data_IF_937037468214
#
_entry.id   IF_937037468214
#
_cell.length_a   1.000
_cell.length_b   1.000
_cell.length_c   1.000
_cell.angle_alpha   90.00
_cell.angle_beta   90.00
_cell.angle_gamma   90.00
#
_symmetry.space_group_name_H-M   'P 1'
#
loop_
_entity.id
_entity.type
_entity.pdbx_description
1 polymer ?
#
# COMPACT_ATOMS: atom_id res chain seq x y z
N UNK A 1 15.99 72.06 13.61
CA UNK A 1 14.95 71.42 13.12
C UNK A 1 15.48 70.62 11.94
N UNK A 2 15.99 69.94 12.28
CA UNK A 2 16.37 68.86 11.32
C UNK A 2 15.77 67.61 10.53
N UNK A 3 15.27 68.10 8.82
CA UNK A 3 14.43 67.41 8.25
C UNK A 3 14.63 65.52 8.26
N UNK A 4 13.78 64.80 8.32
CA UNK A 4 14.24 63.13 8.14
C UNK A 4 14.13 63.28 6.88
N UNK A 5 15.38 61.90 7.08
CA UNK A 5 15.28 60.89 6.01
C UNK A 5 15.10 59.55 6.55
N UNK A 6 13.97 58.85 6.55
CA UNK A 6 14.63 57.00 6.52
C UNK A 6 14.00 56.55 5.50
N UNK A 7 15.05 56.02 4.56
CA UNK A 7 15.45 54.61 4.12
C UNK A 7 14.01 53.69 3.84
N UNK A 8 13.49 53.60 2.44
CA UNK A 8 13.31 52.47 2.36
C UNK A 8 13.75 51.10 2.31
N UNK A 9 13.02 50.52 3.24
CA UNK A 9 13.30 49.45 3.83
C UNK A 9 12.62 48.31 2.52
N UNK A 10 13.20 48.07 1.18
CA UNK A 10 12.76 47.17 0.51
C UNK A 10 12.41 45.73 1.25
N UNK A 11 10.94 45.20 1.01
CA UNK A 11 10.54 43.77 2.08
C UNK A 11 10.55 42.68 0.89
N UNK A 12 11.14 42.70 -0.96
CA UNK A 12 11.53 41.29 -1.44
C UNK A 12 12.22 41.01 -1.05
N UNK A 13 13.28 40.66 -0.05
CA UNK A 13 13.99 39.53 0.29
C UNK A 13 13.62 38.27 -0.15
N UNK A 14 13.86 37.83 -1.23
CA UNK A 14 13.85 36.72 -1.69
C UNK A 14 12.88 35.64 -1.11
N UNK A 15 11.64 35.21 -1.79
CA UNK A 15 10.88 33.87 -1.36
C UNK A 15 11.39 33.06 -1.95
N UNK A 16 12.69 32.20 -1.85
CA UNK A 16 12.70 31.11 -1.97
C UNK A 16 11.15 30.08 -1.93
N UNK A 17 11.27 29.26 -3.30
CA UNK A 17 9.76 28.54 -3.61
C UNK A 17 9.98 27.10 -2.54
N UNK A 18 9.28 27.17 -1.55
CA UNK A 18 8.96 26.32 -0.87
C UNK A 18 9.37 24.34 -1.53
N UNK A 19 11.02 24.53 -1.27
CA UNK A 19 11.56 23.03 -1.80
C UNK A 19 10.74 21.85 -1.51
N UNK A 20 9.90 21.08 -2.59
CA UNK A 20 9.03 19.72 -2.36
C UNK A 20 10.00 19.22 -1.46
N UNK A 21 8.95 19.04 -0.29
CA UNK A 21 9.33 18.68 0.94
C UNK A 21 8.93 17.06 1.03
N UNK A 22 10.19 16.05 0.57
CA UNK A 22 9.75 14.63 0.58
C UNK A 22 9.01 14.12 1.33
N UNK A 23 8.50 13.29 1.45
CA UNK A 23 7.55 12.36 2.35
C UNK A 23 7.48 13.16 3.85
N UNK A 24 6.67 13.58 4.40
CA UNK A 24 6.89 14.08 5.69
C UNK A 24 6.16 13.39 6.80
N UNK A 25 5.71 12.35 6.38
CA UNK A 25 4.27 11.91 7.55
C UNK A 25 4.06 10.27 7.04
N UNK A 26 4.16 9.55 7.76
CA UNK A 26 3.54 7.61 7.76
C UNK A 26 3.11 7.81 6.37
N UNK A 27 1.49 8.49 5.59
CA UNK A 27 0.65 8.18 5.08
C UNK A 27 1.35 8.90 3.88
N UNK A 28 2.24 9.75 3.69
CA UNK A 28 3.02 9.80 2.59
C UNK A 28 4.22 9.32 1.99
N UNK A 29 4.85 8.33 3.14
CA UNK A 29 5.81 7.40 3.18
C UNK A 29 5.18 5.96 2.46
N UNK A 30 4.60 6.08 2.63
CA UNK A 30 3.53 4.72 2.40
C UNK A 30 3.27 4.69 0.64
N UNK A 31 2.66 5.89 0.45
CA UNK A 31 2.51 6.25 -0.92
C UNK A 31 3.40 6.09 -1.81
N UNK A 32 4.40 6.71 -1.56
CA UNK A 32 6.29 6.16 -2.15
C UNK A 32 6.52 4.98 -2.46
N UNK A 33 6.36 4.38 -0.82
CA UNK A 33 6.71 2.77 -1.28
C UNK A 33 5.92 2.27 -2.04
N UNK A 34 4.40 2.02 -2.09
CA UNK A 34 3.73 1.29 -2.86
C UNK A 34 4.38 1.80 -4.77
N UNK A 35 4.41 3.45 -4.93
CA UNK A 35 4.57 3.48 -6.38
C UNK A 35 6.09 2.84 -6.61
N UNK A 36 7.14 2.91 -5.69
CA UNK A 36 8.52 2.58 -6.01
C UNK A 36 8.08 0.94 -6.13
N UNK A 37 7.18 0.26 -5.20
CA UNK A 37 7.19 -1.45 -5.76
C UNK A 37 6.18 -1.18 -6.78
N UNK A 38 5.16 -0.68 -6.95
CA UNK A 38 4.63 -1.09 -8.79
C UNK A 38 6.04 -0.71 -9.99
N UNK A 39 6.68 0.50 -9.59
CA UNK A 39 7.74 0.77 -10.50
C UNK A 39 8.11 -0.54 -11.07
N UNK A 40 9.38 -1.23 -10.00
CA UNK A 40 10.14 -1.95 -9.86
C UNK A 40 9.28 -3.17 -10.51
N UNK A 41 8.40 -3.91 -10.38
CA UNK A 41 7.41 -4.64 -11.11
C UNK A 41 7.18 -4.90 -12.54
N UNK A 42 7.18 -3.13 -12.55
CA UNK A 42 6.41 -2.87 -14.00
C UNK A 42 8.31 -3.03 -15.20
N UNK A 43 9.42 -2.75 -14.25
CA UNK A 43 10.45 -3.20 -14.49
C UNK A 43 10.80 -4.26 -14.45
N UNK A 44 9.88 -5.21 -14.39
CA UNK A 44 10.59 -6.48 -14.02
C UNK A 44 11.18 -7.48 -12.76
N UNK A 45 11.74 -6.56 -11.61
CA UNK A 45 11.76 -7.21 -10.31
C UNK A 45 10.91 -7.98 -10.08
N UNK A 46 11.48 -8.91 -9.25
CA UNK A 46 10.33 -9.70 -8.41
C UNK A 46 10.39 -10.03 -6.83
N UNK A 47 9.58 -9.98 -5.89
CA UNK A 47 9.84 -10.51 -4.50
C UNK A 47 10.74 -11.73 -4.40
N UNK A 48 11.53 -11.53 -3.95
CA UNK A 48 12.11 -13.16 -2.96
C UNK A 48 12.04 -13.49 -1.96
N UNK A 49 11.80 -14.99 -2.08
CA UNK A 49 11.89 -15.82 -0.77
C UNK A 49 12.35 -15.23 0.55
N UNK A 50 11.46 -14.90 1.51
CA UNK A 50 11.71 -14.65 3.26
C UNK A 50 11.34 -15.77 4.13
N UNK A 51 12.03 -16.09 4.88
CA UNK A 51 12.12 -16.99 5.69
C UNK A 51 11.29 -16.99 6.96
N UNK A 52 10.19 -17.69 6.87
CA UNK A 52 9.45 -17.18 8.04
C UNK A 52 8.57 -18.60 8.67
N UNK A 53 8.09 -18.03 9.82
CA UNK A 53 7.32 -19.58 10.78
C UNK A 53 6.68 -19.77 11.03
N UNK A 54 6.13 -20.42 9.39
CA UNK A 54 4.52 -20.54 9.24
C UNK A 54 4.81 -22.19 8.28
N UNK A 55 3.98 -23.17 8.69
CA UNK A 55 3.72 -24.41 7.81
C UNK A 55 3.36 -23.70 6.18
N UNK A 56 3.91 -23.99 5.40
CA UNK A 56 3.85 -23.45 4.15
C UNK A 56 3.11 -24.67 3.23
N UNK A 57 2.51 -24.76 2.13
CA UNK A 57 2.63 -25.81 1.19
C UNK A 57 3.16 -26.23 0.11
N UNK A 58 3.47 -27.18 -0.83
CA UNK A 58 4.57 -27.20 -1.80
C UNK A 58 4.47 -26.37 -2.62
N UNK A 59 5.43 -25.68 -2.71
CA UNK A 59 6.08 -24.57 -3.83
C UNK A 59 5.70 -22.93 -3.25
N UNK A 60 5.06 -23.05 -2.20
CA UNK A 60 4.42 -21.84 -1.33
C UNK A 60 5.58 -21.52 -0.49
N UNK A 61 5.65 -19.79 -0.61
CA UNK A 61 7.14 -19.04 -0.35
C UNK A 61 6.41 -17.86 0.44
N UNK A 62 7.50 -17.16 1.53
CA UNK A 62 6.58 -15.80 1.93
C UNK A 62 7.13 -15.38 0.87
N UNK A 63 7.08 -13.84 0.66
CA UNK A 63 7.37 -12.83 0.06
C UNK A 63 7.30 -11.47 0.74
N UNK A 64 6.33 -11.59 1.66
CA UNK A 64 6.60 -10.02 2.58
C UNK A 64 5.80 -10.88 4.03
N UNK A 65 6.45 -10.30 5.04
CA UNK A 65 5.69 -10.35 5.99
C UNK A 65 5.81 -8.94 7.29
N UNK A 66 4.85 -8.76 7.98
CA UNK A 66 4.97 -7.69 8.71
C UNK A 66 4.17 -7.40 10.02
N UNK A 67 4.42 -6.90 11.55
CA UNK A 67 2.86 -6.89 12.36
C UNK A 67 1.77 -6.23 11.67
N UNK A 68 0.57 -6.81 12.24
CA UNK A 68 -0.89 -6.44 11.32
C UNK A 68 -1.78 -5.83 12.64
N UNK A 69 -2.49 -5.38 13.08
CA UNK A 69 -3.73 -5.40 13.49
C UNK A 69 -4.73 -5.49 12.87
N UNK A 70 -5.88 -6.46 12.93
CA UNK A 70 -7.11 -6.41 11.99
C UNK A 70 -8.17 -6.17 12.76
N UNK A 71 -8.82 -5.31 12.48
CA UNK A 71 -10.24 -4.86 12.25
C UNK A 71 -11.14 -5.53 11.48
N UNK A 72 -12.82 -5.55 12.06
CA UNK A 72 -13.81 -6.23 11.62
C UNK A 72 -14.96 -5.09 11.24
N UNK A 73 -15.41 -5.17 9.90
CA UNK A 73 -16.80 -4.54 9.77
C UNK A 73 -18.03 -4.98 10.42
N UNK A 74 -18.26 -4.01 11.64
CA UNK A 74 -19.63 -4.09 12.16
C UNK A 74 -20.88 -3.17 11.43
N UNK A 75 -21.50 -4.11 11.15
CA UNK A 75 -22.69 -3.58 9.33
C UNK A 75 -23.56 -3.68 10.04
N UNK A 76 -24.69 -4.74 10.85
CA UNK A 76 -25.67 -5.64 11.44
C UNK A 76 -25.29 -6.31 12.13
N UNK A 77 -26.61 -6.55 13.37
CA UNK A 77 -26.18 -7.60 14.06
C UNK A 77 -25.94 -8.91 13.62
N UNK A 78 -24.79 -9.62 12.95
CA UNK A 78 -24.83 -10.69 12.77
C UNK A 78 -23.75 -11.31 14.38
N UNK A 79 -24.76 -12.13 15.10
CA UNK A 79 -24.07 -12.96 15.99
C UNK A 79 -22.92 -13.64 15.63
N UNK A 80 -21.63 -13.38 16.42
CA UNK A 80 -20.78 -14.01 16.23
C UNK A 80 -20.55 -15.51 16.06
N UNK A 81 -20.44 -15.80 14.87
CA UNK A 81 -19.97 -17.46 14.76
C UNK A 81 -18.34 -17.49 15.01
N UNK A 82 -18.16 -17.76 16.57
CA UNK A 82 -16.67 -18.32 16.82
C UNK A 82 -16.99 -19.87 16.37
N UNK A 83 -16.52 -20.09 15.17
CA UNK A 83 -16.64 -20.78 14.10
C UNK A 83 -16.09 -20.94 13.05
N UNK A 84 -14.76 -21.82 13.29
CA UNK A 84 -14.10 -21.92 12.17
C UNK A 84 -13.53 -21.09 10.87
N UNK A 85 -12.58 -20.74 11.10
CA UNK A 85 -11.67 -20.54 9.89
C UNK A 85 -10.86 -22.08 9.58
N UNK A 86 -11.70 -22.87 9.06
CA UNK A 86 -11.19 -23.79 8.23
C UNK A 86 -11.11 -24.00 6.90
N UNK A 87 -10.00 -23.01 6.35
CA UNK A 87 -9.76 -23.65 5.10
C UNK A 87 -8.89 -24.69 4.97
N UNK A 88 -9.19 -25.68 5.78
CA UNK A 88 -7.96 -27.31 5.95
C UNK A 88 -8.59 -27.10 4.27
N UNK A 89 -7.35 -27.13 3.52
CA UNK A 89 -7.47 -27.66 1.89
C UNK A 89 -6.00 -27.95 1.35
N UNK A 90 -5.54 -28.97 1.45
CA UNK A 90 -4.54 -29.22 0.95
C UNK A 90 -4.44 -28.96 -0.17
N UNK A 91 -3.33 -28.62 -1.25
CA UNK A 91 -3.46 -27.55 -2.39
C UNK A 91 -3.48 -28.79 -3.93
N UNK A 92 -4.76 -29.71 -3.40
CA UNK A 92 -4.54 -30.82 -4.81
C UNK A 92 -6.13 -30.65 -5.00
N UNK A 93 -7.36 -29.65 -4.91
CA UNK A 93 -8.23 -29.30 -5.57
C UNK A 93 -8.12 -28.42 -6.89
N UNK A 94 -7.60 -29.26 -7.73
CA UNK A 94 -7.66 -28.90 -9.45
C UNK A 94 -8.64 -28.66 -9.65
N UNK A 95 -9.58 -27.37 -10.27
CA UNK A 95 -11.23 -27.01 -10.27
C UNK A 95 -11.02 -25.91 -11.31
N UNK A 96 -11.81 -25.90 -11.93
CA UNK A 96 -11.84 -25.08 -12.94
C UNK A 96 -12.72 -23.65 -12.72
N UNK A 97 -11.78 -22.55 -12.69
CA UNK A 97 -12.56 -21.88 -13.16
C UNK A 97 -12.20 -20.58 -13.89
N UNK A 98 -12.94 -19.32 -14.58
CA UNK A 98 -13.51 -18.86 -15.67
C UNK A 98 -11.98 -17.80 -15.79
N UNK A 99 -11.52 -17.22 -17.37
CA UNK A 99 -11.21 -16.01 -17.25
C UNK A 99 -12.22 -14.84 -17.04
N UNK A 100 -11.36 -14.02 -16.88
CA UNK A 100 -12.58 -12.57 -17.13
C UNK A 100 -11.94 -11.53 -15.56
N UNK A 101 -11.28 -10.83 -15.40
CA UNK A 101 -10.98 -9.48 -14.64
C UNK A 101 -11.91 -8.28 -15.01
N UNK A 102 -13.23 -8.22 -15.04
CA UNK A 102 -13.35 -7.16 -15.49
C UNK A 102 -13.25 -6.23 -14.56
N UNK A 103 -12.74 -5.00 -14.52
CA UNK A 103 -12.70 -3.84 -13.86
C UNK A 103 -13.72 -3.14 -13.87
N UNK A 104 -14.20 -3.05 -12.49
CA UNK A 104 -15.44 -2.62 -12.13
C UNK A 104 -15.45 -1.72 -10.73
N UNK A 105 -15.26 -0.79 -11.08
CA UNK A 105 -14.84 0.18 -10.12
C UNK A 105 -16.00 1.47 -10.14
N UNK A 106 -16.84 1.67 -9.09
CA UNK A 106 -17.37 3.19 -9.55
C UNK A 106 -18.64 3.50 -8.52
N UNK A 107 -19.82 2.35 -8.66
CA UNK A 107 -20.70 2.34 -8.08
C UNK A 107 -21.44 1.87 -6.98
N UNK A 108 -20.00 1.17 -5.97
CA UNK A 108 -20.68 0.21 -4.66
C UNK A 108 -19.93 1.14 -3.33
N UNK A 109 -19.32 2.28 -3.97
CA UNK A 109 -18.78 3.23 -2.89
C UNK A 109 -20.27 3.66 -2.02
N UNK A 110 -21.36 4.53 -2.84
CA UNK A 110 -22.89 4.81 -2.25
C UNK A 110 -23.78 3.96 -2.15
N UNK A 111 -23.27 2.76 -1.84
CA UNK A 111 -24.18 1.71 -1.48
C UNK A 111 -24.16 1.24 0.30
N UNK A 112 -22.61 1.23 0.32
CA UNK A 112 -22.09 0.87 1.67
C UNK A 112 -22.36 2.26 2.61
N UNK A 113 -22.22 3.42 2.15
CA UNK A 113 -22.05 4.97 2.94
C UNK A 113 -24.09 5.07 3.27
N UNK A 114 -24.61 4.78 3.48
CA UNK A 114 -26.18 5.24 3.57
C UNK A 114 -26.54 4.32 4.47
N UNK A 115 -26.15 3.48 5.56
CA UNK A 115 -27.26 2.75 6.19
C UNK A 115 -26.75 2.23 7.97
N UNK A 116 -26.93 3.24 8.86
CA UNK A 116 -25.93 2.77 10.01
C UNK A 116 -24.42 3.41 10.09
N UNK A 117 -24.33 3.67 11.52
CA UNK A 117 -22.62 3.97 11.81
C UNK A 117 -21.40 2.84 10.98
N UNK A 118 -20.82 3.45 9.94
CA UNK A 118 -19.90 2.53 9.38
C UNK A 118 -19.00 2.38 10.87
N UNK A 119 -18.88 1.34 11.75
CA UNK A 119 -17.92 0.84 13.01
C UNK A 119 -16.79 0.03 12.71
N UNK A 120 -15.45 0.44 12.07
CA UNK A 120 -14.20 -0.70 12.43
C UNK A 120 -13.78 -0.95 13.70
N UNK A 121 -13.51 -2.14 14.11
CA UNK A 121 -13.60 -2.39 15.29
C UNK A 121 -12.30 -3.46 15.53
N UNK A 122 -11.16 -3.27 16.38
CA UNK A 122 -10.71 -3.69 16.43
C UNK A 122 -10.26 -5.10 17.06
N UNK A 123 -10.52 -5.88 16.34
CA UNK A 123 -10.42 -7.41 16.89
C UNK A 123 -8.86 -8.44 17.52
N UNK A 124 -8.35 -8.30 17.03
CA UNK A 124 -6.30 -8.97 17.28
C UNK A 124 -5.73 -8.19 16.22
N UNK A 125 -4.62 -8.70 17.04
CA UNK A 125 -2.87 -7.84 16.64
C UNK A 125 -2.19 -9.44 16.00
N UNK A 126 -1.09 -8.92 15.26
CA UNK A 126 -0.19 -10.26 14.97
C UNK A 126 0.48 -10.43 14.49
N UNK A 127 0.82 -11.22 13.24
CA UNK A 127 1.96 -11.09 11.97
C UNK A 127 1.15 -11.63 10.87
N UNK A 128 1.45 -10.67 9.96
CA UNK A 128 0.80 -10.77 8.55
C UNK A 128 2.17 -11.73 7.84
N UNK A 129 1.56 -12.35 7.15
CA UNK A 129 2.73 -12.99 5.81
C UNK A 129 1.97 -13.25 4.27
N UNK A 130 2.45 -12.78 3.67
CA UNK A 130 2.02 -12.61 2.20
C UNK A 130 3.20 -13.96 1.52
N UNK A 131 2.17 -14.71 1.08
CA UNK A 131 2.25 -15.91 0.11
C UNK A 131 1.96 -15.45 -1.61
N UNK A 132 2.88 -16.47 -2.36
CA UNK A 132 2.53 -16.54 -3.27
C UNK A 132 1.05 -17.27 -3.40
N UNK A 133 0.40 -17.74 -2.10
CA UNK A 133 -0.77 -18.74 -2.44
C UNK A 133 -2.02 -18.02 -1.49
N UNK A 134 -1.60 -16.82 -0.60
CA UNK A 134 -2.77 -16.63 -0.13
C UNK A 134 -2.23 -15.18 1.15
N UNK A 135 -2.85 -15.01 2.01
CA UNK A 135 -2.93 -13.47 3.16
C UNK A 135 -2.60 -14.66 4.47
N UNK A 136 -1.69 -15.03 5.16
CA UNK A 136 -1.46 -15.82 6.00
C UNK A 136 -1.41 -14.84 7.27
N UNK A 137 -2.55 -15.22 8.61
CA UNK A 137 -2.24 -14.71 9.59
C UNK A 137 -2.35 -14.95 10.93
N UNK A 138 -0.99 -14.32 11.44
CA UNK A 138 -1.09 -15.64 12.94
C UNK A 138 -1.10 -14.50 13.74
N UNK A 139 -2.44 -14.20 14.30
CA UNK A 139 -3.21 -13.20 15.62
C UNK A 139 -2.58 -14.00 16.54
N UNK A 140 -3.25 -13.01 17.78
CA UNK A 140 -3.22 -13.47 19.07
C UNK A 140 -4.35 -14.36 19.48
N UNK A 141 -5.61 -13.69 18.57
CA UNK A 141 -6.65 -14.81 18.48
C UNK A 141 -6.55 -16.44 18.04
N UNK A 142 -5.80 -16.72 17.42
CA UNK A 142 -5.54 -17.88 16.18
C UNK A 142 -5.33 -17.49 14.95
N UNK A 143 -5.11 -18.50 14.19
CA UNK A 143 -4.73 -17.99 12.68
C UNK A 143 -5.90 -17.70 12.02
N UNK A 144 -5.45 -17.43 10.43
CA UNK A 144 -6.82 -16.80 9.70
C UNK A 144 -6.18 -16.86 8.38
N UNK A 145 -6.57 -17.71 7.27
CA UNK A 145 -6.18 -17.71 5.66
C UNK A 145 -6.95 -17.36 4.84
N UNK A 146 -6.76 -16.46 4.65
CA UNK A 146 -6.65 -15.62 2.80
C UNK A 146 -6.85 -16.19 1.41
N UNK A 147 -7.20 -16.88 1.06
CA UNK A 147 -6.58 -17.63 -0.26
C UNK A 147 -7.84 -16.41 -1.20
N UNK A 148 -6.54 -16.45 -2.00
CA UNK A 148 -6.30 -15.41 -3.47
C UNK A 148 -8.06 -15.32 -3.91
N UNK A 149 -8.44 -16.80 -4.59
CA UNK A 149 -9.67 -17.14 -4.77
C UNK A 149 -10.82 -16.52 -4.46
N UNK A 150 -10.98 -15.93 -2.98
CA UNK A 150 -11.96 -15.42 -2.39
C UNK A 150 -11.96 -14.20 -2.23
N UNK A 151 -10.94 -13.20 -2.62
CA UNK A 151 -10.87 -12.26 -2.59
C UNK A 151 -11.99 -11.59 -3.36
N UNK A 152 -12.83 -10.61 -3.37
CA UNK A 152 -13.86 -10.35 -4.13
C UNK A 152 -13.68 -8.71 -4.64
N UNK A 153 -13.24 -8.01 -3.29
CA UNK A 153 -12.57 -6.51 -3.60
C UNK A 153 -11.63 -6.39 -2.75
N UNK A 154 -10.78 -5.39 -3.02
CA UNK A 154 -9.33 -4.70 -2.23
C UNK A 154 -9.53 -3.35 -2.50
N UNK A 155 -9.33 -2.55 -1.69
CA UNK A 155 -8.87 -1.01 -1.40
C UNK A 155 -7.73 -0.89 -0.89
N UNK A 156 -6.76 -0.03 -0.67
CA UNK A 156 -5.74 0.54 0.28
C UNK A 156 -6.88 2.26 0.73
N UNK A 157 -6.07 2.17 1.97
CA UNK A 157 -6.22 3.51 2.48
C UNK A 157 -5.14 4.42 3.48
N UNK A 158 -4.64 5.64 4.23
CA UNK A 158 -3.64 5.42 5.06
C UNK A 158 -3.33 4.66 6.09
N UNK A 159 -4.03 3.92 6.47
CA UNK A 159 -4.16 3.30 8.09
C UNK A 159 -3.86 1.89 7.53
N UNK A 160 -4.52 1.05 6.18
CA UNK A 160 -4.64 -0.59 5.83
C UNK A 160 -5.09 -0.99 4.76
N UNK A 161 -5.16 -2.09 4.18
CA UNK A 161 -5.96 -2.76 3.54
C UNK A 161 -6.93 -2.89 4.25
N UNK A 162 -8.09 -3.05 2.75
CA UNK A 162 -9.34 -3.23 2.89
C UNK A 162 -9.40 -4.33 1.97
N UNK A 163 -10.32 -5.63 2.54
CA UNK A 163 -10.28 -7.13 2.11
C UNK A 163 -11.90 -7.47 2.36
N UNK A 164 -12.51 -7.48 0.81
CA UNK A 164 -13.84 -7.99 0.99
C UNK A 164 -13.95 -9.34 0.39
N UNK A 165 -13.79 -9.94 1.61
CA UNK A 165 -13.72 -11.84 1.43
C UNK A 165 -15.53 -12.57 0.99
N UNK A 166 -15.21 -13.44 0.14
CA UNK A 166 -16.55 -14.03 -0.29
C UNK A 166 -17.00 -14.80 1.00
N UNK A 167 -18.57 -14.02 1.31
CA UNK A 167 -19.21 -14.80 2.22
C UNK A 167 -18.81 -14.29 3.67
N UNK A 168 -18.23 -13.56 3.64
CA UNK A 168 -17.43 -12.59 5.40
C UNK A 168 -17.47 -11.13 5.51
N UNK A 169 -18.03 -10.26 6.31
CA UNK A 169 -17.58 -9.12 6.53
C UNK A 169 -16.04 -8.70 6.39
N UNK A 170 -16.45 -7.18 5.52
CA UNK A 170 -15.14 -6.89 4.72
C UNK A 170 -13.92 -6.68 6.24
N UNK A 171 -12.86 -6.43 5.78
CA UNK A 171 -12.35 -6.88 7.37
C UNK A 171 -10.22 -5.90 6.95
N UNK A 172 -9.80 -4.85 7.96
CA UNK A 172 -9.04 -3.91 7.11
C UNK A 172 -7.95 -4.80 8.38
N UNK A 173 -6.93 -4.74 6.94
CA UNK A 173 -5.28 -5.14 7.99
C UNK A 173 -4.36 -4.17 7.67
N UNK A 174 -4.13 -3.42 9.31
CA UNK A 174 -3.78 -2.14 9.04
C UNK A 174 -1.99 -3.03 9.36
N UNK A 175 -1.51 -2.36 8.74
CA UNK A 175 0.25 -2.96 8.52
C UNK A 175 0.90 -1.89 7.60
N UNK A 176 2.41 -1.48 8.05
CA UNK A 176 3.04 -0.51 7.39
C UNK A 176 4.48 -1.53 6.56
N UNK A 177 4.28 -1.14 5.59
CA UNK A 177 3.47 0.22 5.03
C UNK A 177 2.29 -0.30 3.99
N UNK A 178 1.26 0.79 4.07
CA UNK A 178 0.08 -0.52 3.49
C UNK A 178 -0.07 -0.21 1.86
N UNK A 179 0.33 0.94 1.35
CA UNK A 179 0.39 0.82 -0.14
C UNK A 179 1.23 -0.29 -0.39
N UNK A 180 2.80 -0.30 -0.04
CA UNK A 180 3.45 -1.47 -0.63
C UNK A 180 2.87 -2.80 -0.29
N UNK A 181 2.15 -2.78 0.77
CA UNK A 181 1.34 -4.84 1.10
C UNK A 181 0.14 -4.79 -0.23
N UNK A 182 -0.31 -3.55 -0.06
CA UNK A 182 -1.38 -3.52 -0.81
C UNK A 182 -0.94 -3.75 -2.41
N UNK A 183 0.36 -3.32 -3.44
CA UNK A 183 0.86 -3.29 -4.49
C UNK A 183 0.66 -5.01 -4.59
N UNK A 184 1.85 -5.42 -3.12
CA UNK A 184 2.42 -6.75 -3.55
C UNK A 184 1.17 -7.38 -3.73
N UNK A 185 0.19 -7.51 -3.13
CA UNK A 185 -1.01 -8.68 -2.77
C UNK A 185 -1.63 -8.64 -3.97
N UNK A 186 -1.81 -7.26 -4.91
CA UNK A 186 -2.52 -7.25 -6.16
C UNK A 186 -1.54 -8.21 -6.95
N UNK A 187 -0.33 -7.86 -6.94
CA UNK A 187 0.71 -8.86 -8.48
C UNK A 187 0.27 -10.02 -7.87
N UNK A 188 0.55 -10.20 -6.23
CA UNK A 188 0.35 -11.70 -6.06
C UNK A 188 -0.97 -12.63 -6.32
N UNK A 189 -1.78 -11.85 -6.10
CA UNK A 189 -3.70 -12.25 -6.02
C UNK A 189 -3.77 -12.93 -7.50
N UNK A 190 -2.83 -11.82 -8.24
CA UNK A 190 -3.76 -11.58 -9.92
C UNK A 190 -2.62 -11.01 -11.01
N UNK A 191 -1.33 -10.54 -11.13
CA UNK A 191 -0.52 -11.10 -11.66
C UNK A 191 -0.61 -8.95 -12.46
N UNK A 192 -1.02 -8.32 -11.01
CA UNK A 192 -1.35 -6.98 -11.58
C UNK A 192 0.21 -6.14 -11.54
N UNK A 193 0.30 -5.67 -12.32
CA UNK A 193 1.45 -4.26 -12.00
C UNK A 193 0.66 -2.99 -11.57
N UNK A 194 0.65 -2.45 -10.53
CA UNK A 194 -0.51 -1.35 -9.91
C UNK A 194 0.37 0.01 -10.30
N UNK A 195 0.27 0.94 -11.22
CA UNK A 195 0.76 1.67 -11.06
C UNK A 195 0.33 2.75 -9.86
N UNK A 196 1.15 3.38 -8.84
CA UNK A 196 0.42 3.86 -7.79
C UNK A 196 0.14 5.65 -8.26
N UNK A 197 -0.74 5.75 -8.51
CA UNK A 197 -0.80 7.64 -8.56
C UNK A 197 0.24 8.41 -7.57
N UNK A 198 0.54 8.84 -7.25
CA UNK A 198 1.41 9.33 -6.13
C UNK A 198 0.77 10.93 -6.25
N UNK A 199 0.27 11.46 -5.37
CA UNK A 199 0.02 12.79 -4.75
C UNK A 199 1.20 13.89 -5.38
N UNK A 200 1.00 14.86 -6.59
CA UNK A 200 1.76 15.32 -6.91
C UNK A 200 3.04 16.43 -5.93
N UNK A 201 2.29 16.80 -5.20
CA UNK A 201 3.67 17.11 -3.98
C UNK A 201 4.24 16.65 -3.45
N UNK A 202 4.36 14.89 -3.54
CA UNK A 202 5.39 14.12 -3.17
C UNK A 202 5.92 13.13 -4.26
N UNK A 203 5.69 14.31 -5.30
CA UNK A 203 6.60 13.16 -6.94
C UNK A 203 8.03 14.01 -6.92
N UNK A 204 8.86 13.62 -6.34
CA UNK A 204 10.13 13.96 -6.24
C UNK A 204 10.19 15.01 -7.94
N UNK A 205 10.95 15.81 -7.79
CA UNK A 205 11.21 16.92 -8.78
C UNK A 205 12.28 15.80 -9.61
N UNK A 206 12.30 15.66 -10.89
CA UNK A 206 12.92 14.76 -11.56
C UNK A 206 14.10 14.84 -12.25
N UNK A 207 14.83 15.87 -11.35
CA UNK A 207 16.65 16.21 -11.32
C UNK A 207 17.15 15.73 -10.07
N UNK A 208 17.92 14.85 -10.39
CA UNK A 208 19.05 14.56 -9.51
C UNK A 208 19.78 13.24 -10.51
N UNK A 209 19.95 13.46 -11.42
CA UNK A 209 20.80 12.12 -12.59
C UNK A 209 21.73 13.12 -13.52
N UNK A 210 21.12 14.53 -13.38
CA UNK A 210 22.33 15.53 -14.25
C UNK A 210 22.96 16.21 -13.52
N UNK A 211 24.49 15.58 -13.03
CA UNK A 211 24.78 16.39 -11.92
C UNK A 211 25.86 17.42 -12.66
N UNK A 212 26.13 18.22 -12.34
CA UNK A 212 27.24 19.53 -12.59
C UNK A 212 28.22 19.13 -12.55
N UNK A 213 29.40 18.19 -13.31
CA UNK A 213 30.53 18.39 -13.17
C UNK A 213 30.82 17.68 -14.68
N UNK A 214 31.15 19.57 -15.54
CA UNK A 214 31.79 19.15 -16.52
C UNK A 214 31.33 20.40 -17.55
N UNK A 215 32.24 21.34 -17.18
CA UNK A 215 32.62 22.32 -17.71
C UNK A 215 33.42 23.22 -17.17
N UNK A 216 34.44 22.93 -16.49
CA UNK A 216 35.93 24.05 -16.17
C UNK A 216 36.59 24.18 -17.19
N UNK A 217 36.63 25.61 -17.61
CA UNK A 217 37.84 26.53 -17.58
C UNK A 217 38.44 26.26 -18.79
N UNK A 218 38.07 27.10 -20.04
CA UNK A 218 39.76 26.62 -21.17
C UNK A 218 39.64 27.97 -21.71
N UNK A 219 40.24 28.92 -21.46
CA UNK A 219 40.34 30.30 -22.10
C UNK A 219 41.62 29.85 -23.09
N UNK A 220 41.43 30.23 -24.13
CA UNK A 220 42.27 30.61 -25.63
C UNK A 220 43.36 31.50 -25.39
N UNK A 221 44.61 30.58 -25.57
CA UNK A 221 45.32 31.56 -26.02
C UNK A 221 45.38 31.96 -27.46
N UNK A 222 45.78 33.27 -27.06
CA UNK A 222 45.99 34.35 -28.28
C UNK A 222 46.62 35.86 -27.15
N UNK A 223 47.90 36.30 -27.77
CA UNK A 223 48.63 37.56 -27.56
C UNK A 223 50.33 37.35 -27.34
#
# INVERSE_FOLDING_TARGET
MSLHDPKGSDPYRSGAAPVPAGPSNPYEQSWVAGADLGNALAAGWRPRPQPAPIALAPGEVVLAQGAVRLWQYTGQDVTYNQGFFVAFGSPLLLGASLLGSALYNGSQRRRAEAAAAVQWRPTATGQLFLTNHRIALGLSSGWIDIAYPYLRASSVDGTGLIVMVAGQPPVRLEVWPPHWFFVLMRFLAYGETIRVDVPPHLRLPAALEAGPGGAADGRPPGG
#
